data_IF_138853111321
#
_entry.id   IF_138853111321
#
_cell.length_a   1.000
_cell.length_b   1.000
_cell.length_c   1.000
_cell.angle_alpha   90.00
_cell.angle_beta   90.00
_cell.angle_gamma   90.00
#
_symmetry.space_group_name_H-M   'P 1'
#
loop_
_entity.id
_entity.type
_entity.pdbx_description
1 polymer ?
#
# COMPACT_ATOMS: atom_id res chain seq x y z
N UNK A 1 -15.94 -4.77 -8.86
CA UNK A 1 -14.53 -4.90 -8.69
C UNK A 1 -14.45 -5.72 -7.33
N UNK A 2 -13.71 -7.16 -6.79
CA UNK A 2 -13.85 -7.48 -6.21
C UNK A 2 -12.68 -7.07 -4.76
N UNK A 3 -12.78 -7.56 -4.23
CA UNK A 3 -11.89 -7.24 -3.22
C UNK A 3 -10.16 -8.10 -3.30
N UNK A 4 -10.48 -8.56 -4.02
CA UNK A 4 -8.65 -8.94 -4.49
C UNK A 4 -8.27 -8.49 -5.83
N UNK A 5 -8.74 -7.56 -6.53
CA UNK A 5 -8.49 -6.74 -7.65
C UNK A 5 -8.12 -5.41 -6.55
N UNK A 6 -8.75 -4.94 -6.00
CA UNK A 6 -8.51 -3.58 -5.29
C UNK A 6 -7.45 -4.04 -4.33
N UNK A 7 -6.79 -5.06 -3.54
CA UNK A 7 -5.41 -5.26 -3.20
C UNK A 7 -4.86 -5.29 -4.16
N UNK A 8 -4.88 -5.51 -5.13
CA UNK A 8 -3.30 -6.33 -6.37
C UNK A 8 -3.29 -3.91 -6.72
N UNK A 9 -4.60 -3.24 -6.97
CA UNK A 9 -4.32 -2.15 -7.14
C UNK A 9 -3.63 -1.49 -5.82
N UNK A 10 -3.88 -1.44 -5.26
CA UNK A 10 -3.07 -0.83 -3.70
C UNK A 10 -1.80 -1.37 -3.42
N UNK A 11 -1.36 -2.13 -3.96
CA UNK A 11 0.01 -3.01 -4.00
C UNK A 11 0.73 -2.35 -5.17
N UNK A 12 0.38 -2.01 -6.27
CA UNK A 12 1.09 -1.24 -7.01
C UNK A 12 0.92 0.13 -6.91
N UNK A 13 0.01 0.48 -6.13
CA UNK A 13 0.02 2.12 -6.25
C UNK A 13 1.16 2.81 -6.08
N UNK A 14 2.18 2.18 -5.22
CA UNK A 14 3.47 3.31 -5.05
C UNK A 14 4.12 3.57 -6.25
N UNK A 15 4.22 2.30 -7.22
CA UNK A 15 4.92 2.78 -8.33
C UNK A 15 4.32 3.29 -9.17
N UNK A 16 2.75 3.81 -8.48
CA UNK A 16 1.74 4.20 -9.87
C UNK A 16 1.94 5.61 -9.98
N UNK A 17 2.10 5.83 -8.14
CA UNK A 17 2.65 7.28 -7.85
C UNK A 17 3.42 7.91 -8.41
N UNK A 18 5.06 7.49 -7.99
CA UNK A 18 6.17 7.56 -8.40
C UNK A 18 5.85 8.15 -9.89
N UNK A 19 5.31 7.70 -10.74
CA UNK A 19 5.16 7.34 -12.21
C UNK A 19 4.45 8.64 -12.63
N UNK A 20 3.11 8.76 -11.71
CA UNK A 20 1.95 9.86 -11.75
C UNK A 20 2.35 11.21 -10.73
N UNK A 21 3.48 11.53 -10.59
CA UNK A 21 3.44 12.67 -9.69
C UNK A 21 2.44 14.08 -10.04
N UNK A 22 1.56 13.85 -11.13
CA UNK A 22 0.53 14.83 -10.88
C UNK A 22 -0.86 14.73 -10.10
N UNK A 23 -1.05 13.28 -9.56
CA UNK A 23 -1.83 12.62 -8.58
C UNK A 23 -1.54 12.74 -7.22
N UNK A 24 -2.71 13.13 -6.45
CA UNK A 24 -2.05 12.82 -4.93
C UNK A 24 -2.56 11.36 -4.61
N UNK A 25 -1.77 10.70 -4.05
CA UNK A 25 -1.90 9.14 -3.08
C UNK A 25 -3.65 9.08 -2.93
N UNK A 26 -3.95 10.27 -2.08
CA UNK A 26 -5.44 9.91 -1.94
C UNK A 26 -6.46 9.58 -3.26
N UNK A 27 -6.39 10.12 -3.97
CA UNK A 27 -6.88 10.63 -5.62
C UNK A 27 -6.86 9.14 -6.10
N UNK A 28 -5.73 8.28 -6.39
CA UNK A 28 -5.21 7.18 -6.81
C UNK A 28 -5.79 5.54 -6.05
N UNK A 29 -6.00 6.12 -4.50
CA UNK A 29 -6.79 5.40 -3.45
C UNK A 29 -8.59 5.51 -4.04
N UNK A 30 -8.74 6.63 -4.56
CA UNK A 30 -9.94 6.40 -4.64
C UNK A 30 -10.07 5.80 -5.64
N UNK A 31 -9.46 6.32 -7.17
CA UNK A 31 -9.42 5.43 -8.42
C UNK A 31 -9.49 3.83 -7.98
N UNK A 32 -8.80 3.36 -7.06
CA UNK A 32 -8.84 1.44 -7.41
C UNK A 32 -10.49 1.32 -6.42
N UNK A 33 -11.20 2.08 -5.94
CA UNK A 33 -11.88 1.90 -4.76
C UNK A 33 -11.91 1.40 -3.42
N UNK A 34 -10.92 1.40 -3.12
CA UNK A 34 -10.43 1.09 -1.56
C UNK A 34 -11.42 1.74 -0.59
N UNK A 35 -11.86 3.03 -0.65
CA UNK A 35 -12.43 3.57 0.30
C UNK A 35 -13.86 2.51 0.90
N UNK A 36 -14.43 1.97 -0.63
CA UNK A 36 -15.84 1.50 -0.13
C UNK A 36 -15.37 -0.32 0.44
N UNK A 37 -14.37 -0.83 0.87
CA UNK A 37 -13.88 -1.84 1.22
C UNK A 37 -12.76 -1.50 2.36
N UNK A 38 -12.71 -0.50 2.74
CA UNK A 38 -11.11 -0.06 3.53
C UNK A 38 -11.27 -1.20 4.94
N UNK A 39 -12.56 -0.88 5.18
CA UNK A 39 -13.20 -2.00 6.62
C UNK A 39 -13.07 -3.56 6.31
N UNK A 40 -12.31 -4.09 5.52
CA UNK A 40 -12.51 -5.37 5.01
C UNK A 40 -11.12 -5.73 4.65
N UNK A 41 -10.17 -5.00 4.69
CA UNK A 41 -8.72 -5.29 4.18
C UNK A 41 -7.70 -5.15 5.08
N UNK A 42 -7.15 -6.32 5.57
CA UNK A 42 -6.31 -6.74 6.66
C UNK A 42 -5.26 -6.74 6.15
N UNK A 43 -4.21 -6.30 7.04
CA UNK A 43 -2.46 -6.45 6.93
C UNK A 43 -2.26 -7.63 6.82
N UNK A 44 -2.70 -9.00 7.11
CA UNK A 44 -2.72 -10.55 6.20
C UNK A 44 -3.38 -10.09 4.75
N UNK A 45 -4.31 -9.59 4.59
CA UNK A 45 -4.39 -9.14 2.86
C UNK A 45 -3.46 -8.93 2.30
N UNK A 46 -2.81 -7.82 2.76
CA UNK A 46 -1.61 -7.36 1.91
C UNK A 46 -0.68 -7.34 2.19
N UNK A 47 -0.22 -7.89 3.19
CA UNK A 47 0.95 -8.97 3.00
C UNK A 47 0.80 -10.10 2.07
N UNK A 48 -0.62 -10.83 2.10
CA UNK A 48 0.30 -11.93 0.92
C UNK A 48 -0.18 -12.05 -0.39
N UNK A 49 -0.97 -10.59 -0.43
CA UNK A 49 -0.66 -10.51 -2.02
C UNK A 49 1.01 -9.83 -2.47
N UNK A 50 1.60 -9.41 -1.71
CA UNK A 50 2.59 -8.82 -2.01
C UNK A 50 3.63 -9.43 -2.05
N UNK A 51 3.28 -11.08 -1.08
CA UNK A 51 4.61 -11.94 -1.05
C UNK A 51 4.49 -12.80 -2.20
N UNK A 52 3.23 -12.41 -3.20
CA UNK A 52 3.10 -13.14 -4.93
C UNK A 52 3.82 -12.46 -5.56
N UNK A 53 3.90 -11.03 -5.49
CA UNK A 53 4.55 -9.76 -5.74
C UNK A 53 6.26 -9.00 -5.31
N UNK A 54 7.14 -9.39 -5.45
CA UNK A 54 8.24 -9.46 -4.21
C UNK A 54 8.66 -7.67 -5.42
N UNK A 55 8.53 -7.49 -6.45
CA UNK A 55 8.79 -6.64 -7.43
C UNK A 55 7.98 -5.15 -6.86
N UNK A 56 7.01 -5.46 -5.58
CA UNK A 56 6.64 -4.38 -5.24
C UNK A 56 6.98 -3.55 -4.31
N UNK A 57 7.88 -4.78 -3.35
CA UNK A 57 8.40 -4.50 -2.04
C UNK A 57 9.11 -3.23 -1.85
N UNK A 58 9.95 -3.07 -2.93
CA UNK A 58 10.94 -1.88 -2.57
C UNK A 58 10.21 -0.76 -2.98
N UNK A 59 9.44 -0.58 -3.63
CA UNK A 59 8.91 0.39 -4.42
C UNK A 59 8.06 1.43 -2.78
N UNK A 60 7.66 0.20 -1.92
CA UNK A 60 6.60 -0.18 -0.78
C UNK A 60 7.53 0.81 0.00
N UNK A 61 9.16 -0.02 0.01
CA UNK A 61 9.76 0.61 0.87
C UNK A 61 10.40 2.25 1.08
N UNK A 62 10.40 2.38 -0.02
CA UNK A 62 11.01 3.24 -0.40
C UNK A 62 10.11 4.65 -0.50
N UNK A 63 8.38 3.96 -0.96
CA UNK A 63 7.15 4.97 -0.64
C UNK A 63 7.16 5.03 1.46
N UNK A 64 7.39 3.87 2.02
CA UNK A 64 7.43 3.88 3.37
C UNK A 64 8.24 5.33 3.98
N UNK A 65 9.01 5.09 3.94
CA UNK A 65 10.48 5.80 3.93
C UNK A 65 10.40 7.51 3.47
N UNK A 66 9.29 7.61 2.46
CA UNK A 66 9.52 9.17 1.63
C UNK A 66 8.03 9.54 2.71
N UNK A 67 7.04 8.55 2.53
CA UNK A 67 5.53 9.11 3.28
C UNK A 67 4.99 9.79 4.52
N UNK A 68 5.71 11.36 3.90
CA UNK A 68 4.86 12.40 5.02
C UNK A 68 3.21 12.79 5.71
N UNK A 69 2.34 11.60 5.20
CA UNK A 69 1.20 11.28 5.23
C UNK A 69 0.95 11.05 6.85
N UNK A 70 -0.33 11.71 7.33
CA UNK A 70 -1.36 10.89 8.52
C UNK A 70 -1.52 10.00 9.10
N UNK A 71 -1.72 8.82 7.63
CA UNK A 71 -2.81 7.90 7.73
C UNK A 71 -1.92 6.65 6.55
N UNK A 72 -2.69 5.56 6.32
CA UNK A 72 -2.15 4.75 5.61
C UNK A 72 -1.53 3.63 5.41
N UNK A 73 -1.36 3.12 4.64
CA UNK A 73 -0.66 1.57 4.62
C UNK A 73 1.05 1.94 4.66
N UNK A 74 1.72 1.01 5.16
CA UNK A 74 3.55 1.08 4.89
C UNK A 74 3.94 0.01 4.97
N UNK A 75 5.42 -0.15 5.12
CA UNK A 75 5.99 -1.27 4.71
C UNK A 75 7.15 -0.94 6.19
N UNK A 76 7.78 -2.03 6.49
CA UNK A 76 8.98 -1.59 7.16
C UNK A 76 9.82 -3.12 6.79
N UNK A 77 11.58 -3.52 6.95
CA UNK A 77 11.90 -4.36 6.92
C UNK A 77 12.40 -4.44 8.35
N UNK A 78 12.56 -5.38 9.55
CA UNK A 78 12.77 -5.60 10.75
C UNK A 78 14.08 -5.79 10.85
N UNK A 79 15.26 -5.71 12.18
CA UNK A 79 15.96 -6.23 12.09
C UNK A 79 16.24 -7.66 11.80
N UNK A 80 15.65 -8.77 11.53
CA UNK A 80 15.67 -10.14 10.86
C UNK A 80 15.75 -10.21 9.42
N UNK A 81 15.50 -8.92 8.94
CA UNK A 81 15.03 -8.99 7.60
C UNK A 81 13.60 -9.43 7.02
N UNK A 82 13.18 -9.64 7.81
CA UNK A 82 11.31 -9.28 7.92
C UNK A 82 10.87 -8.00 7.66
N UNK A 83 10.16 -8.49 6.35
CA UNK A 83 8.93 -7.56 5.97
C UNK A 83 7.68 -7.89 6.93
N UNK A 84 7.19 -6.33 7.44
CA UNK A 84 6.32 -5.97 7.60
C UNK A 84 4.97 -5.49 7.52
N UNK A 85 3.95 -5.19 7.71
CA UNK A 85 2.81 -4.60 7.04
C UNK A 85 2.24 -3.89 7.86
N UNK A 86 2.16 -2.46 8.03
CA UNK A 86 1.32 -1.78 9.19
C UNK A 86 0.49 -0.97 8.25
N UNK A 87 -0.42 -0.27 9.67
CA UNK A 87 -1.06 0.91 8.63
C UNK A 87 -1.11 2.02 9.72
N UNK A 88 -0.87 3.32 9.34
CA UNK A 88 -0.37 4.24 10.36
C UNK A 88 -1.77 4.88 10.43
N UNK A 89 -3.16 5.32 11.40
CA UNK A 89 -4.36 6.08 11.52
C UNK A 89 -4.10 7.25 12.19
N UNK A 90 -4.26 8.20 11.42
CA UNK A 90 -4.20 9.40 11.70
C UNK A 90 -4.92 9.93 12.56
N UNK A 91 -4.14 11.21 13.39
CA UNK A 91 -4.76 11.69 14.79
C UNK A 91 -6.30 12.62 14.26
#
# INVERSE_FOLDING_TARGET
MNQNEIIRDIIILPCVFNKNQNKSIYYLLEETGYFKVFDRISKENIYNELKKVPEYVNEWLIWSENKRSSSGWYFLVNNNEKYQVGFLQGK
#
